data_IF_538322880591
#
_entry.id   IF_538322880591
#
_cell.length_a   1.000
_cell.length_b   1.000
_cell.length_c   1.000
_cell.angle_alpha   90.00
_cell.angle_beta   90.00
_cell.angle_gamma   90.00
#
_symmetry.space_group_name_H-M   'P 1'
#
loop_
_entity.id
_entity.type
_entity.pdbx_description
1 polymer ?
#
# COMPACT_ATOMS: atom_id res chain seq x y z
N UNK A 1 20.86 1.14 2.72
CA UNK A 1 19.82 1.78 2.63
C UNK A 1 18.62 1.03 1.82
N UNK A 2 17.93 0.38 2.46
CA UNK A 2 16.83 0.06 2.09
C UNK A 2 15.49 0.93 1.58
N UNK A 3 15.10 0.40 0.42
CA UNK A 3 14.11 1.13 -0.60
C UNK A 3 12.62 0.23 -0.25
N UNK A 4 11.90 0.92 0.18
CA UNK A 4 10.43 0.36 0.09
C UNK A 4 9.51 1.06 -0.84
N UNK A 5 9.57 0.12 -1.85
CA UNK A 5 9.00 0.22 -3.03
C UNK A 5 6.81 0.99 -2.57
N UNK A 6 6.41 -0.03 -1.67
CA UNK A 6 5.42 0.37 -0.83
C UNK A 6 5.14 0.56 -0.13
N UNK A 7 4.43 1.99 0.04
CA UNK A 7 4.58 3.46 1.26
C UNK A 7 2.97 3.21 1.85
N UNK A 8 2.55 2.92 2.65
CA UNK A 8 1.17 3.15 3.45
C UNK A 8 0.75 4.19 4.26
N UNK A 9 0.54 5.16 3.54
CA UNK A 9 -0.02 6.35 4.56
C UNK A 9 -1.34 6.01 4.74
N UNK A 10 -1.30 6.08 6.37
CA UNK A 10 -2.48 5.65 6.94
C UNK A 10 -2.41 6.12 8.50
N UNK A 11 -3.96 6.82 8.99
CA UNK A 11 -4.34 6.77 10.35
C UNK A 11 -4.74 5.60 11.03
N UNK A 12 -3.95 5.55 11.86
CA UNK A 12 -4.58 4.67 12.94
C UNK A 12 -5.87 3.94 13.76
N UNK A 13 -6.77 5.00 13.21
CA UNK A 13 -7.86 4.64 13.60
C UNK A 13 -8.63 4.33 12.46
N UNK A 14 -8.18 4.41 11.38
CA UNK A 14 -9.52 4.70 10.49
C UNK A 14 -9.38 3.31 9.82
N UNK A 15 -11.11 2.73 9.52
CA UNK A 15 -11.38 1.63 9.04
C UNK A 15 -10.72 1.29 7.54
N UNK A 16 -10.75 2.00 6.96
CA UNK A 16 -10.26 2.00 5.23
C UNK A 16 -8.59 1.82 5.30
N UNK A 17 -8.02 2.76 6.31
CA UNK A 17 -6.56 2.76 6.82
C UNK A 17 -6.09 0.81 6.85
N UNK A 18 -7.17 0.56 7.95
CA UNK A 18 -7.03 -0.80 8.71
C UNK A 18 -7.02 -2.26 7.36
N UNK A 19 -8.24 -2.07 6.41
CA UNK A 19 -8.33 -2.65 5.30
C UNK A 19 -7.41 -2.57 4.85
N UNK A 20 -6.56 -1.77 3.83
CA UNK A 20 -5.25 -1.62 3.19
C UNK A 20 -4.10 -2.35 3.81
N UNK A 21 -4.08 -2.15 5.21
CA UNK A 21 -2.81 -2.35 5.77
C UNK A 21 -3.26 -4.25 5.92
N UNK A 22 -4.37 -4.82 6.32
CA UNK A 22 -4.72 -6.07 6.50
C UNK A 22 -4.32 -6.67 5.07
N UNK A 23 -5.05 -5.90 4.25
CA UNK A 23 -4.78 -6.78 2.68
C UNK A 23 -2.93 -6.74 2.09
N UNK A 24 -2.11 -5.66 2.09
CA UNK A 24 -1.22 -5.83 1.90
C UNK A 24 0.16 -6.00 3.16
N UNK A 25 -0.11 -6.25 3.98
CA UNK A 25 1.09 -6.95 5.42
C UNK A 25 0.42 -8.47 5.64
N UNK A 26 -0.92 -8.37 5.38
CA UNK A 26 -1.22 -9.74 6.12
C UNK A 26 -1.66 -10.81 4.96
N UNK A 27 -2.37 -10.44 3.96
CA UNK A 27 -3.10 -11.50 2.89
C UNK A 27 -2.07 -11.81 1.36
N UNK A 28 -1.45 -10.74 1.72
CA UNK A 28 0.10 -10.94 0.68
C UNK A 28 0.95 -10.71 0.98
N UNK A 29 1.97 -11.32 0.59
CA UNK A 29 3.62 -11.67 0.77
C UNK A 29 4.56 -10.53 -0.13
N UNK A 30 4.80 -9.52 -0.05
CA UNK A 30 5.37 -8.43 -0.56
C UNK A 30 6.71 -8.47 0.11
N UNK A 31 7.59 -7.98 -0.63
CA UNK A 31 9.14 -8.61 -0.71
C UNK A 31 10.04 -7.42 -1.51
N UNK A 32 10.37 -5.96 -1.10
CA UNK A 32 10.66 -5.75 0.48
C UNK A 32 8.98 -5.56 0.56
N UNK A 33 8.82 -5.57 2.17
CA UNK A 33 7.75 -5.70 2.82
C UNK A 33 7.41 -4.07 2.90
N UNK A 34 6.10 -4.07 2.60
CA UNK A 34 5.05 -2.23 2.99
C UNK A 34 5.88 -1.67 3.84
N UNK A 35 5.82 -0.50 3.82
CA UNK A 35 6.29 0.54 5.36
C UNK A 35 4.93 1.21 5.31
N UNK A 36 4.49 1.09 6.35
CA UNK A 36 3.52 2.28 7.50
C UNK A 36 3.84 3.19 7.68
N UNK A 37 3.05 4.51 7.24
CA UNK A 37 3.55 5.97 7.55
C UNK A 37 2.19 5.72 8.90
N UNK A 38 1.90 6.29 9.88
CA UNK A 38 0.82 6.35 10.55
C UNK A 38 0.69 8.36 11.17
N UNK A 39 -0.05 8.84 10.13
CA UNK A 39 0.10 10.45 10.11
C UNK A 39 -0.49 10.90 11.35
N UNK A 40 -1.49 10.36 12.07
CA UNK A 40 -2.14 10.43 13.25
C UNK A 40 -0.58 10.49 14.61
N UNK A 41 0.31 9.94 14.14
CA UNK A 41 1.30 9.25 15.34
C UNK A 41 2.74 10.44 15.08
N UNK A 42 2.85 10.40 13.97
CA UNK A 42 4.33 11.45 13.08
C UNK A 42 3.74 12.53 12.94
N UNK A 43 4.98 13.31 13.91
CA UNK A 43 5.36 14.50 14.30
C UNK A 43 5.04 15.94 12.91
N UNK A 44 4.97 15.35 11.99
CA UNK A 44 5.12 16.09 11.03
C UNK A 44 3.74 15.24 9.93
N UNK A 45 2.69 14.84 10.66
CA UNK A 45 1.89 14.03 9.92
C UNK A 45 1.11 14.93 9.18
N UNK A 46 0.41 16.22 9.77
CA UNK A 46 -0.33 17.25 8.69
C UNK A 46 0.43 17.91 7.20
N UNK A 47 1.85 17.96 7.65
CA UNK A 47 2.53 18.76 6.62
C UNK A 47 3.08 17.09 5.06
N UNK A 48 2.91 16.26 5.73
CA UNK A 48 3.02 15.07 5.18
C UNK A 48 1.34 14.81 4.49
N UNK A 49 0.50 14.89 4.89
CA UNK A 49 -0.96 14.74 4.59
C UNK A 49 -0.97 15.85 3.05
N UNK A 50 -0.67 17.09 3.62
CA UNK A 50 -0.82 18.22 2.81
C UNK A 50 0.12 18.03 1.35
N UNK A 51 1.23 17.60 1.04
CA UNK A 51 2.12 16.89 0.49
C UNK A 51 1.79 15.76 -0.34
N UNK A 52 1.57 14.64 0.69
CA UNK A 52 0.71 13.69 -0.62
C UNK A 52 -0.35 14.41 -1.35
N UNK A 53 -0.94 15.50 -0.43
CA UNK A 53 -2.70 15.68 -1.24
C UNK A 53 -2.29 16.32 -2.94
N UNK A 54 -0.64 17.17 -2.67
CA UNK A 54 -0.61 17.98 -3.74
C UNK A 54 -0.07 17.30 -4.76
N UNK A 55 1.20 16.43 -4.12
CA UNK A 55 2.03 15.55 -5.20
C UNK A 55 0.88 14.36 -5.74
N UNK A 56 -0.20 13.65 -5.41
CA UNK A 56 -0.80 12.85 -6.11
C UNK A 56 -2.26 12.78 -6.37
N UNK A 57 -2.77 14.41 -5.67
CA UNK A 57 -3.97 14.62 -5.54
C UNK A 57 -5.32 13.64 -4.94
N UNK A 58 -4.59 13.52 -4.06
CA UNK A 58 -5.16 12.38 -2.79
C UNK A 58 -5.05 12.91 -1.46
N UNK A 59 -6.36 13.82 -0.90
CA UNK A 59 -6.37 14.57 0.38
C UNK A 59 -6.38 13.41 1.37
N UNK A 60 -7.27 12.18 1.08
CA UNK A 60 -7.95 11.27 2.50
C UNK A 60 -6.90 10.04 2.34
N UNK A 61 -6.62 9.80 3.53
CA UNK A 61 -6.57 8.23 4.18
C UNK A 61 -7.10 6.60 4.05
N UNK A 62 -6.46 5.58 3.36
CA UNK A 62 -5.26 5.23 3.08
C UNK A 62 -4.81 5.69 1.97
N UNK A 63 -3.59 6.34 1.94
CA UNK A 63 -3.03 6.33 0.59
C UNK A 63 -1.60 5.82 0.47
N UNK A 64 -1.77 4.42 -0.51
CA UNK A 64 -0.90 3.71 -1.15
C UNK A 64 -0.05 4.14 -2.21
N UNK A 65 1.00 4.56 -1.64
CA UNK A 65 1.78 4.63 -3.19
C UNK A 65 3.02 3.57 -3.13
N UNK A 66 2.94 3.27 -4.47
CA UNK A 66 3.91 1.88 -5.31
C UNK A 66 4.73 2.58 -6.15
N UNK A 67 6.07 2.64 -5.85
CA UNK A 67 7.55 3.25 -6.30
C UNK A 67 7.31 4.86 -6.65
N UNK A 68 6.45 5.66 -5.95
CA UNK A 68 6.60 6.78 -5.65
C UNK A 68 4.61 7.66 -6.12
N UNK A 69 4.18 6.73 -7.03
CA UNK A 69 2.99 6.27 -7.43
C UNK A 69 1.87 6.04 -6.79
N UNK A 70 0.77 6.84 -6.73
CA UNK A 70 -0.30 6.22 -5.53
C UNK A 70 -1.25 5.38 -6.49
N UNK A 71 -1.92 4.15 -5.67
CA UNK A 71 -2.78 3.35 -6.29
C UNK A 71 -3.95 3.70 -5.93
N UNK A 72 -4.30 4.55 -4.92
CA UNK A 72 -5.78 4.44 -4.03
C UNK A 72 -6.00 4.72 -2.91
N UNK A 73 -6.91 4.23 -1.97
CA UNK A 73 -7.11 3.98 -0.91
C UNK A 73 -7.64 2.85 -0.25
N UNK A 74 -8.17 2.89 0.15
CA UNK A 74 -8.97 1.33 0.56
C UNK A 74 -9.75 0.61 -0.29
N UNK A 75 -10.44 1.32 -0.48
CA UNK A 75 -11.31 0.80 -1.71
C UNK A 75 -11.18 0.65 -3.27
N UNK A 76 -10.03 1.18 -3.30
CA UNK A 76 -8.95 1.31 -4.64
C UNK A 76 -8.14 -0.49 -4.37
N UNK A 77 -7.18 -0.55 -2.93
CA UNK A 77 -7.04 -1.75 -3.43
C UNK A 77 -8.09 -3.00 -3.04
N UNK A 78 -8.33 -3.16 -2.22
CA UNK A 78 -9.86 -3.56 -2.20
C UNK A 78 -10.65 -4.51 -3.37
N UNK A 79 -10.54 -2.94 -4.43
CA UNK A 79 -11.00 -3.66 -6.02
C UNK A 79 -9.98 -4.04 -6.62
N UNK A 80 -8.85 -3.93 -6.24
CA UNK A 80 -7.65 -4.43 -7.31
C UNK A 80 -7.58 -5.60 -6.74
N UNK A 81 -7.67 -6.28 -5.03
CA UNK A 81 -7.54 -7.57 -4.74
C UNK A 81 -8.38 -8.45 -4.95
N UNK A 82 -10.09 -8.08 -5.21
CA UNK A 82 -10.93 -8.60 -5.98
C UNK A 82 -11.31 -9.13 -6.76
N UNK A 83 -10.41 -8.20 -7.84
CA UNK A 83 -10.43 -8.68 -9.24
C UNK A 83 -8.94 -9.43 -10.03
N UNK A 84 -8.47 -9.17 -8.74
CA UNK A 84 -7.03 -10.60 -8.48
C UNK A 84 -6.04 -9.56 -9.35
N UNK A 85 -6.00 -8.28 -9.46
CA UNK A 85 -5.30 -7.46 -9.97
C UNK A 85 -3.84 -6.84 -9.14
N UNK A 86 -4.18 -7.18 -8.28
CA UNK A 86 -3.23 -6.17 -6.82
C UNK A 86 -1.86 -6.81 -7.29
N UNK A 87 -1.45 -7.70 -7.28
CA UNK A 87 0.02 -8.32 -7.66
C UNK A 87 0.44 -7.59 -8.82
N UNK A 88 -0.03 -8.17 -10.50
CA UNK A 88 -0.10 -7.44 -11.25
C UNK A 88 0.21 -6.36 -11.00
N UNK A 89 -0.50 -5.13 -10.26
CA UNK A 89 -0.51 -3.72 -10.33
C UNK A 89 1.24 -3.38 -9.71
N UNK A 90 0.84 -3.92 -8.51
CA UNK A 90 2.70 -3.44 -7.89
C UNK A 90 3.93 -3.93 -8.20
N UNK A 91 3.54 -5.30 -9.25
CA UNK A 91 5.04 -5.90 -9.79
C UNK A 91 5.12 -4.62 -10.98
N UNK A 92 4.07 -4.53 -11.72
CA UNK A 92 4.25 -3.46 -13.28
C UNK A 92 4.74 -1.97 -12.60
N UNK A 93 4.15 -1.30 -11.24
CA UNK A 93 4.75 -0.17 -10.76
C UNK A 93 5.82 0.48 -9.90
N UNK A 94 6.06 -1.50 -9.46
CA UNK A 94 7.73 -1.02 -8.76
C UNK A 94 8.47 -2.07 -9.03
N UNK A 95 8.15 -2.66 -10.23
CA UNK A 95 9.53 -2.64 -11.44
C UNK A 95 10.74 -3.60 -10.80
N UNK A 96 11.31 -3.38 -10.70
CA UNK A 96 12.88 -4.28 -10.71
C UNK A 96 12.46 -3.67 -8.64
N UNK A 97 12.43 -2.70 -8.29
CA UNK A 97 12.18 -2.82 -6.78
C UNK A 97 11.41 -3.55 -6.05
N UNK A 98 10.00 -4.21 -6.79
CA UNK A 98 9.81 -5.03 -5.85
C UNK A 98 9.84 -6.27 -6.41
N UNK A 99 10.62 -7.73 -5.55
CA UNK A 99 11.17 -8.84 -5.49
C UNK A 99 9.89 -9.56 -5.72
N UNK A 100 9.19 -9.85 -5.31
CA UNK A 100 8.28 -10.94 -5.06
C UNK A 100 6.84 -10.27 -4.36
N UNK A 101 5.90 -10.87 -5.08
CA UNK A 101 4.54 -10.53 -4.13
C UNK A 101 3.33 -11.46 -4.92
N UNK A 102 2.87 -12.17 -4.10
CA UNK A 102 1.82 -12.83 -4.14
C UNK A 102 1.14 -13.18 -2.89
N UNK A 103 -0.32 -13.82 -3.16
CA UNK A 103 -1.38 -13.95 -2.19
C UNK A 103 -0.47 -15.17 -1.17
N UNK A 104 -0.86 -15.09 0.40
CA UNK A 104 -0.47 -16.67 0.85
C UNK A 104 -1.79 -17.46 0.56
N UNK A 105 -2.54 -17.23 0.62
CA UNK A 105 -3.65 -18.28 0.11
C UNK A 105 -3.40 -18.97 -1.23
N UNK A 106 -2.66 -18.33 -2.09
CA UNK A 106 -2.66 -19.11 -3.42
C UNK A 106 -1.57 -19.86 -2.96
N UNK A 107 -0.33 -19.55 -2.34
CA UNK A 107 0.36 -21.04 -2.23
C UNK A 107 0.19 -21.79 -2.05
N UNK A 108 -1.05 -22.27 -0.97
CA UNK A 108 -1.31 -23.08 -0.67
C UNK A 108 -2.08 -23.89 -1.65
N UNK A 109 -2.96 -23.75 -2.59
CA UNK A 109 -3.22 -24.08 -3.93
C UNK A 109 -2.08 -24.75 -4.91
N UNK A 110 -1.21 -24.26 -4.98
CA UNK A 110 0.13 -24.53 -5.77
C UNK A 110 0.31 -26.06 -5.93
N UNK A 111 0.02 -26.23 -4.25
CA UNK A 111 0.32 -27.63 -4.07
C UNK A 111 -0.56 -29.08 -4.82
#
# INVERSE_FOLDING_TARGET
MLYCAVVIFSKSYCPYSKRAKSILLEKYNIVPAPHVVELDQHAMGQQLQSLLAKNTGRRTVPNVLVNGKSIGGGDDVTALDEKDELASTLKNLGGKWIQEVNRKDQKKQAE
#
